data_IF_079118890272
#
_entry.id   IF_079118890272
#
_cell.length_a   1.000
_cell.length_b   1.000
_cell.length_c   1.000
_cell.angle_alpha   90.00
_cell.angle_beta   90.00
_cell.angle_gamma   90.00
#
_symmetry.space_group_name_H-M   'P 1'
#
loop_
_entity.id
_entity.type
_entity.pdbx_description
1 polymer ?
#
# COMPACT_ATOMS: atom_id res chain seq x y z
N UNK A 1 -6.93 -7.06 -11.10
CA UNK A 1 -5.80 -7.64 -11.70
C UNK A 1 -5.11 -6.62 -12.38
N UNK A 2 -4.24 -7.01 -12.65
CA UNK A 2 -3.68 -6.28 -14.12
C UNK A 2 -3.77 -7.50 -15.03
N UNK A 3 -3.80 -7.53 -16.27
CA UNK A 3 -3.48 -8.48 -17.42
C UNK A 3 -2.75 -7.60 -18.35
N UNK A 4 -1.73 -8.59 -19.09
CA UNK A 4 -0.62 -8.59 -19.70
C UNK A 4 -0.55 -6.38 -19.59
N UNK A 5 0.10 -6.25 -18.54
CA UNK A 5 -0.10 -4.54 -18.57
C UNK A 5 1.51 -4.39 -18.41
N UNK A 6 1.38 -2.83 -19.07
CA UNK A 6 2.89 -2.37 -19.24
C UNK A 6 2.21 -0.82 -18.88
N UNK A 7 3.25 -0.33 -18.16
CA UNK A 7 3.25 1.29 -17.98
C UNK A 7 4.66 1.66 -17.67
N UNK A 8 4.74 3.04 -17.77
CA UNK A 8 5.86 3.57 -17.89
C UNK A 8 5.90 5.23 -17.80
N UNK A 9 7.04 5.98 -18.07
CA UNK A 9 6.61 7.42 -17.74
C UNK A 9 7.32 8.19 -19.15
N UNK A 10 6.63 8.49 -19.92
CA UNK A 10 7.23 9.51 -21.34
C UNK A 10 8.38 8.44 -21.65
N UNK A 11 9.30 8.07 -21.69
CA UNK A 11 10.07 6.75 -23.27
C UNK A 11 10.60 5.72 -22.58
N UNK A 12 10.10 5.59 -20.77
CA UNK A 12 11.18 4.88 -19.98
C UNK A 12 9.84 3.69 -19.91
N UNK A 13 9.87 3.21 -19.90
CA UNK A 13 8.85 2.35 -19.55
C UNK A 13 9.31 0.95 -18.73
N UNK A 14 8.70 1.20 -17.04
CA UNK A 14 8.99 0.05 -16.06
C UNK A 14 9.28 -1.51 -16.57
N UNK A 15 7.88 -1.62 -16.48
CA UNK A 15 7.31 -2.73 -17.05
C UNK A 15 6.71 -3.52 -18.24
N UNK A 16 6.68 -4.38 -18.61
CA UNK A 16 5.96 -4.37 -19.51
C UNK A 16 5.07 -6.60 -19.61
N UNK A 17 4.09 -6.53 -20.59
CA UNK A 17 3.26 -7.73 -20.08
C UNK A 17 3.33 -8.86 -18.91
N UNK A 18 3.03 -7.90 -17.68
CA UNK A 18 2.61 -8.39 -16.43
C UNK A 18 1.29 -8.28 -16.13
N UNK A 19 1.40 -9.77 -15.42
CA UNK A 19 0.14 -10.17 -14.79
C UNK A 19 0.06 -10.38 -13.01
N UNK A 20 -1.14 -9.59 -12.90
CA UNK A 20 -0.92 -9.16 -11.03
C UNK A 20 -2.31 -9.16 -10.70
N UNK A 21 -2.80 -10.50 -9.88
CA UNK A 21 -4.35 -10.23 -9.62
C UNK A 21 -3.92 -10.67 -7.53
N UNK A 22 -4.26 -9.75 -7.11
CA UNK A 22 -4.62 -9.85 -5.48
C UNK A 22 -6.42 -9.98 -5.25
N UNK A 23 -5.80 -11.59 -4.21
CA UNK A 23 -7.42 -12.40 -4.17
C UNK A 23 -7.81 -12.03 -2.47
N UNK A 24 -8.71 -11.50 -2.05
CA UNK A 24 -9.43 -11.88 -0.10
C UNK A 24 -8.41 -12.86 0.57
N UNK A 25 -7.61 -12.03 1.15
CA UNK A 25 -6.85 -12.79 2.59
C UNK A 25 -5.70 -13.18 1.87
N UNK A 26 -5.39 -12.82 0.54
CA UNK A 26 -3.85 -12.75 -0.12
C UNK A 26 -3.28 -11.73 1.14
N UNK A 27 -1.93 -11.80 1.18
CA UNK A 27 -0.94 -10.91 2.18
C UNK A 27 0.40 -11.28 1.10
N UNK A 28 0.64 -10.11 -0.38
CA UNK A 28 1.40 -10.22 -0.93
C UNK A 28 2.58 -9.12 -0.81
N UNK A 29 3.86 -9.10 -0.74
CA UNK A 29 4.83 -8.73 -0.46
C UNK A 29 5.62 -8.01 -2.22
N UNK A 30 5.93 -7.24 -2.34
CA UNK A 30 6.32 -6.77 -3.99
C UNK A 30 7.57 -6.37 -3.68
N UNK A 31 8.74 -7.13 -4.37
CA UNK A 31 9.79 -6.75 -4.23
C UNK A 31 10.68 -6.32 -5.38
N UNK A 32 11.86 -5.85 -5.29
CA UNK A 32 12.53 -5.61 -6.67
C UNK A 32 13.57 -3.89 -6.10
N UNK A 33 14.21 -3.86 -6.93
CA UNK A 33 15.24 -2.56 -6.80
C UNK A 33 14.57 -1.49 -6.88
N UNK A 34 15.05 -0.62 -6.45
CA UNK A 34 14.96 1.13 -6.92
C UNK A 34 14.77 1.22 -7.90
N UNK A 35 13.94 2.17 -8.68
CA UNK A 35 13.04 2.70 -9.77
C UNK A 35 12.83 1.48 -10.61
N UNK A 36 12.46 0.25 -10.34
CA UNK A 36 12.23 -0.84 -10.93
C UNK A 36 10.83 -0.57 -10.88
N UNK A 37 9.44 0.30 -10.75
CA UNK A 37 8.51 0.18 -10.95
C UNK A 37 7.44 -0.16 -9.86
N UNK A 38 7.87 -0.30 -8.61
CA UNK A 38 7.17 -0.97 -7.59
C UNK A 38 5.95 -0.11 -7.21
N UNK A 39 6.10 1.28 -6.82
CA UNK A 39 5.47 2.03 -7.09
C UNK A 39 3.75 2.48 -8.07
N UNK A 40 4.71 2.45 -9.31
CA UNK A 40 3.97 2.93 -10.26
C UNK A 40 2.99 1.48 -10.32
N UNK A 41 3.31 -0.20 -10.53
CA UNK A 41 2.78 -1.13 -10.30
C UNK A 41 1.18 -0.73 -9.21
N UNK A 42 1.77 -0.36 -7.74
CA UNK A 42 0.01 0.00 -6.92
C UNK A 42 -0.12 1.17 -7.55
N UNK A 43 0.06 2.31 -8.03
CA UNK A 43 -0.84 3.51 -8.69
C UNK A 43 -1.64 2.90 -9.61
N UNK A 44 -0.98 2.04 -10.87
CA UNK A 44 -2.03 1.56 -11.31
C UNK A 44 -2.58 0.27 -11.26
N UNK A 45 -2.83 -0.53 -9.93
CA UNK A 45 -3.89 -1.51 -9.29
C UNK A 45 -4.57 -0.21 -8.71
N UNK A 46 -4.27 0.33 -8.44
CA UNK A 46 -5.21 1.69 -8.10
C UNK A 46 -6.00 2.44 -8.71
N UNK A 47 -5.74 2.12 -10.17
CA UNK A 47 -6.35 3.41 -11.14
C UNK A 47 -5.69 4.50 -10.91
N UNK A 48 -4.79 5.27 -10.45
CA UNK A 48 -4.22 6.64 -10.01
C UNK A 48 -3.03 6.21 -11.46
N UNK A 49 -2.83 5.91 -12.33
CA UNK A 49 -1.71 5.44 -13.44
C UNK A 49 -2.48 4.97 -14.59
N UNK A 50 -2.94 5.82 -15.52
CA UNK A 50 -2.84 4.83 -17.22
C UNK A 50 -1.85 3.92 -17.35
N UNK A 51 -2.35 2.91 -17.86
CA UNK A 51 -1.67 1.74 -18.56
C UNK A 51 -1.33 2.44 -20.09
N UNK A 52 -0.13 1.67 -20.53
CA UNK A 52 0.40 2.16 -21.52
C UNK A 52 0.04 0.84 -22.69
N UNK A 53 -0.25 -0.38 -22.53
CA UNK A 53 -0.96 -1.34 -22.44
C UNK A 53 -1.75 -2.61 -21.77
N UNK A 54 -2.45 -3.61 -22.33
CA UNK A 54 -2.65 -4.54 -21.18
C UNK A 54 -4.66 -3.57 -20.24
N UNK A 55 -5.01 -5.06 -19.25
CA UNK A 55 -6.50 -3.88 -19.09
C UNK A 55 -6.02 -4.09 -17.11
N UNK A 56 -7.04 -3.37 -16.74
CA UNK A 56 -6.89 -3.13 -15.44
C UNK A 56 -8.23 -3.96 -15.13
N UNK A 57 -8.50 -4.64 -14.38
CA UNK A 57 -9.91 -5.83 -13.99
C UNK A 57 -10.19 -5.08 -12.68
N UNK A 58 -11.06 -4.30 -12.15
CA UNK A 58 -11.56 -5.10 -10.59
C UNK A 58 -13.00 -5.28 -10.71
N UNK A 59 -13.30 -6.47 -9.81
CA UNK A 59 -14.52 -6.45 -9.37
C UNK A 59 -15.65 -5.93 -9.18
N UNK A 60 -16.95 -5.44 -10.09
CA UNK A 60 -17.77 -4.43 -9.30
C UNK A 60 -18.00 -4.64 -7.71
N UNK A 61 -18.00 -3.44 -7.34
CA UNK A 61 -18.08 -3.54 -5.86
C UNK A 61 -17.09 -3.38 -4.75
N UNK A 62 -15.92 -3.80 -5.11
CA UNK A 62 -14.98 -3.92 -4.98
C UNK A 62 -14.09 -2.28 -4.15
N UNK A 63 -13.66 -2.34 -2.84
CA UNK A 63 -13.49 -1.08 -2.56
C UNK A 63 -11.54 -1.42 -2.75
N UNK A 64 -10.86 -0.45 -3.13
CA UNK A 64 -9.59 -0.72 -2.91
C UNK A 64 -8.85 1.13 -2.93
N UNK A 65 -7.77 0.68 -1.65
CA UNK A 65 -7.13 1.99 -1.18
C UNK A 65 -6.00 1.76 -1.42
N UNK A 66 -5.15 2.43 -1.26
CA UNK A 66 -3.92 2.98 -1.66
C UNK A 66 -3.70 4.26 -0.84
N UNK A 67 -2.85 3.97 0.25
CA UNK A 67 -1.61 4.35 0.58
C UNK A 67 -0.16 4.72 0.13
N UNK A 68 -0.27 6.01 0.25
CA UNK A 68 0.89 6.71 -1.02
C UNK A 68 2.21 6.86 0.08
N UNK A 69 3.42 7.04 -0.50
CA UNK A 69 4.86 6.80 0.44
C UNK A 69 4.43 8.65 0.82
N UNK A 70 4.14 9.37 0.42
CA UNK A 70 3.99 11.10 0.83
C UNK A 70 2.66 10.92 0.89
N UNK A 71 3.02 11.66 2.31
CA UNK A 71 1.74 12.42 3.00
C UNK A 71 1.27 13.99 2.48
N UNK A 72 0.12 14.08 1.71
CA UNK A 72 -0.26 15.37 1.19
C UNK A 72 -1.87 15.62 1.95
N UNK A 73 -1.50 16.99 2.13
CA UNK A 73 -3.02 17.45 2.54
C UNK A 73 -3.04 18.68 1.90
N UNK A 74 -4.53 19.27 1.93
CA UNK A 74 -4.82 20.49 1.16
C UNK A 74 -4.36 21.64 2.34
N UNK A 75 -4.23 22.93 1.80
CA UNK A 75 -3.85 23.98 2.98
C UNK A 75 -5.13 24.67 3.55
N UNK A 76 -5.36 24.74 5.12
CA UNK A 76 -5.89 25.13 5.94
C UNK A 76 -6.86 23.21 6.17
N UNK A 77 -6.62 22.61 5.87
CA UNK A 77 -7.57 21.38 5.89
C UNK A 77 -6.96 20.41 7.90
N UNK A 78 -8.26 20.45 8.12
CA UNK A 78 -8.36 19.89 9.34
C UNK A 78 -7.68 18.28 9.66
N UNK A 79 -6.97 17.59 9.97
CA UNK A 79 -6.72 16.07 10.58
C UNK A 79 -7.86 15.47 10.36
N UNK A 80 -9.34 16.00 11.23
CA UNK A 80 -10.09 15.21 10.53
C UNK A 80 -10.87 15.30 9.45
N UNK A 81 -11.02 16.67 8.74
CA UNK A 81 -11.61 16.30 7.08
C UNK A 81 -10.93 15.35 6.53
N UNK A 82 -9.37 15.48 6.73
CA UNK A 82 -7.98 15.19 5.81
C UNK A 82 -8.29 13.30 5.98
N UNK A 83 -8.92 12.64 7.44
CA UNK A 83 -8.99 11.20 7.48
C UNK A 83 -10.45 11.00 7.09
N UNK A 84 -11.56 11.25 6.88
CA UNK A 84 -12.29 11.60 6.45
C UNK A 84 -12.98 11.71 5.30
N UNK A 85 -12.37 12.60 4.69
CA UNK A 85 -12.42 12.55 2.92
C UNK A 85 -11.63 11.20 2.51
N UNK A 86 -11.12 10.12 2.97
CA UNK A 86 -11.40 8.83 2.59
C UNK A 86 -12.46 8.22 2.09
N UNK A 87 -13.34 8.65 2.51
CA UNK A 87 -14.82 7.78 2.18
C UNK A 87 -15.49 7.37 3.37
N UNK A 88 -14.36 7.01 4.42
CA UNK A 88 -15.12 6.15 5.54
C UNK A 88 -15.83 7.01 6.74
N UNK A 89 -16.64 5.32 6.95
CA UNK A 89 -17.71 5.98 8.14
C UNK A 89 -17.45 7.02 9.33
N UNK A 90 -17.45 8.72 9.79
CA UNK A 90 -17.01 9.75 10.31
C UNK A 90 -16.63 8.59 12.16
N UNK A 91 -17.88 7.73 12.26
CA UNK A 91 -17.20 7.61 13.47
C UNK A 91 -15.94 6.52 13.48
N UNK A 92 -15.39 5.95 12.48
CA UNK A 92 -14.55 4.75 12.04
C UNK A 92 -13.15 6.03 12.03
N UNK A 93 -13.49 7.23 10.87
CA UNK A 93 -12.48 7.61 11.30
C UNK A 93 -12.09 8.65 12.65
N UNK A 94 -13.00 8.85 13.64
CA UNK A 94 -12.47 9.31 14.90
C UNK A 94 -12.15 8.19 15.99
N UNK A 95 -12.13 7.16 15.54
CA UNK A 95 -11.81 5.74 16.52
C UNK A 95 -9.95 5.58 16.06
N UNK A 96 -10.02 5.67 14.49
CA UNK A 96 -8.62 5.47 14.03
C UNK A 96 -7.60 6.80 14.47
N UNK A 97 -8.79 7.72 14.45
CA UNK A 97 -7.52 9.08 15.19
C UNK A 97 -7.59 9.06 16.39
N UNK A 98 -8.10 8.79 17.45
CA UNK A 98 -7.66 8.26 18.77
C UNK A 98 -6.82 7.52 18.80
N UNK A 99 -7.18 6.25 18.24
CA UNK A 99 -5.95 5.15 18.18
C UNK A 99 -4.25 5.39 17.76
N UNK A 100 -4.43 6.16 17.10
CA UNK A 100 -3.22 7.20 16.53
C UNK A 100 -2.95 8.31 17.02
N UNK A 101 -3.39 8.33 18.54
CA UNK A 101 -3.14 10.18 19.10
C UNK A 101 -2.93 10.70 17.98
N UNK A 102 -3.85 11.15 16.83
CA UNK A 102 -3.82 12.43 16.26
C UNK A 102 -5.25 13.79 16.95
N UNK A 103 -4.73 14.65 17.19
CA UNK A 103 -5.60 15.79 17.14
C UNK A 103 -6.45 16.21 15.81
N UNK A 104 -7.68 15.87 16.19
CA UNK A 104 -8.37 16.00 14.77
C UNK A 104 -9.05 17.66 14.06
N UNK A 105 -8.17 18.40 15.51
CA UNK A 105 -8.74 19.81 15.12
C UNK A 105 -7.36 20.57 14.58
N UNK A 106 -5.96 19.71 14.63
CA UNK A 106 -4.58 20.66 14.46
C UNK A 106 -4.93 20.70 12.95
N UNK A 107 -4.26 21.52 11.72
CA UNK A 107 -4.18 21.50 10.14
C UNK A 107 -3.16 20.28 9.95
N UNK A 108 -3.50 19.73 9.02
CA UNK A 108 -2.83 18.57 8.69
C UNK A 108 -1.65 18.87 8.04
N UNK A 109 -1.80 19.95 7.37
CA UNK A 109 -0.59 20.41 6.54
C UNK A 109 0.85 20.97 7.64
N UNK A 110 0.54 20.99 8.92
CA UNK A 110 1.59 21.31 9.88
C UNK A 110 1.98 20.04 10.65
N UNK A 111 1.37 18.59 10.59
CA UNK A 111 2.27 17.81 10.83
C UNK A 111 3.62 17.07 10.74
N UNK A 112 3.73 17.06 11.49
CA UNK A 112 5.41 15.76 11.38
C UNK A 112 5.07 14.62 10.19
N UNK A 113 6.28 14.01 9.62
CA UNK A 113 6.65 12.72 9.10
C UNK A 113 5.63 11.76 9.59
N UNK A 114 6.20 11.78 11.02
CA UNK A 114 5.43 10.80 11.93
C UNK A 114 3.63 10.71 12.22
N UNK A 115 3.69 12.22 12.56
CA UNK A 115 1.78 12.44 12.24
C UNK A 115 1.56 12.47 10.84
N UNK A 116 1.85 12.82 10.13
CA UNK A 116 1.19 12.88 8.68
C UNK A 116 1.11 11.37 8.28
N UNK A 117 1.84 10.31 8.72
CA UNK A 117 2.17 9.01 8.15
C UNK A 117 0.96 8.12 8.95
N UNK A 118 0.53 8.43 10.32
CA UNK A 118 -0.52 8.19 11.20
C UNK A 118 -1.69 8.44 10.74
N UNK A 119 -1.72 10.08 10.37
CA UNK A 119 -2.88 10.68 9.22
C UNK A 119 -3.30 9.56 8.38
N UNK A 120 -2.47 9.73 7.37
CA UNK A 120 -2.45 8.64 6.08
C UNK A 120 -3.17 7.29 6.56
N UNK A 121 -2.33 6.61 7.49
CA UNK A 121 -2.89 5.11 7.78
C UNK A 121 -4.32 5.34 8.64
N UNK A 122 -4.67 6.41 9.47
CA UNK A 122 -6.47 6.65 10.10
C UNK A 122 -6.87 6.55 8.70
N UNK A 123 -6.31 7.60 7.65
CA UNK A 123 -7.56 7.86 6.52
C UNK A 123 -7.39 6.01 6.36
N UNK A 124 -6.45 5.39 5.63
CA UNK A 124 -6.71 4.14 4.81
C UNK A 124 -7.73 3.04 5.06
N UNK A 125 -7.43 2.90 6.77
CA UNK A 125 -8.24 1.96 7.97
C UNK A 125 -9.46 2.02 8.01
N UNK A 126 -9.67 3.61 8.24
CA UNK A 126 -10.81 3.81 8.39
C UNK A 126 -12.49 3.60 7.02
N UNK A 127 -11.86 3.46 5.90
CA UNK A 127 -12.22 2.65 4.45
C UNK A 127 -13.13 1.79 4.55
N UNK A 128 -12.51 0.79 5.46
CA UNK A 128 -12.64 -1.46 5.70
C UNK A 128 -12.41 -1.36 4.02
N UNK A 129 -11.45 -1.12 3.64
CA UNK A 129 -11.59 -1.29 1.65
C UNK A 129 -11.20 -3.22 2.01
N UNK A 130 -12.28 -3.40 0.54
CA UNK A 130 -11.77 -4.83 0.55
C UNK A 130 -10.07 -5.57 -0.55
N UNK A 131 -9.13 -4.26 -0.42
CA UNK A 131 -7.94 -4.49 -1.07
C UNK A 131 -7.27 -3.27 -0.73
N UNK A 132 -6.27 -3.44 -0.01
CA UNK A 132 -4.97 -2.35 0.82
C UNK A 132 -4.06 -3.05 0.29
N UNK A 133 -3.51 -1.66 -0.67
CA UNK A 133 -2.22 -1.29 -1.33
C UNK A 133 -1.25 -0.19 -0.36
N UNK A 134 -0.53 -1.29 0.02
CA UNK A 134 0.66 -0.22 0.66
C UNK A 134 1.82 0.15 0.32
N UNK A 135 2.40 1.65 0.22
CA UNK A 135 3.74 1.96 -0.06
C UNK A 135 4.89 2.54 0.82
N UNK A 136 5.55 1.77 1.23
CA UNK A 136 6.20 2.19 2.54
C UNK A 136 5.50 2.40 3.76
N UNK A 137 4.23 1.42 4.22
CA UNK A 137 3.80 1.82 5.52
C UNK A 137 4.70 2.18 6.64
N UNK A 138 5.65 1.85 6.93
CA UNK A 138 6.42 1.95 8.59
C UNK A 138 7.17 3.09 8.29
N UNK A 139 7.58 3.53 7.21
CA UNK A 139 8.25 4.80 6.87
C UNK A 139 7.98 6.34 8.09
N UNK A 140 8.84 6.45 8.67
CA UNK A 140 8.87 7.82 10.02
C UNK A 140 7.54 7.29 11.16
N UNK A 141 7.54 6.01 11.35
CA UNK A 141 6.68 5.10 12.27
C UNK A 141 7.37 4.89 13.49
N UNK A 142 7.11 5.35 14.54
CA UNK A 142 8.08 4.62 15.88
C UNK A 142 7.58 2.93 16.03
N UNK A 143 8.17 2.58 17.04
CA UNK A 143 8.02 0.89 16.96
C UNK A 143 6.62 0.29 17.65
N UNK A 144 5.86 0.83 18.21
CA UNK A 144 4.77 1.20 18.90
C UNK A 144 3.39 1.25 17.63
N UNK A 145 3.61 2.11 17.01
CA UNK A 145 2.60 2.16 15.70
C UNK A 145 3.17 1.43 14.77
N UNK A 146 4.12 0.91 14.51
CA UNK A 146 4.79 -0.52 13.70
C UNK A 146 4.00 -1.39 14.27
N UNK A 147 4.02 -2.25 15.72
CA UNK A 147 3.54 -3.09 16.29
C UNK A 147 2.11 -3.40 16.23
N UNK A 148 1.08 -2.00 16.29
CA UNK A 148 -0.05 -1.77 16.05
C UNK A 148 -0.45 -1.99 14.73
N UNK A 149 -0.10 -1.42 13.53
CA UNK A 149 0.04 -1.82 12.23
C UNK A 149 0.01 -3.38 11.75
N UNK A 150 0.89 -4.25 12.38
CA UNK A 150 0.98 -5.29 12.24
C UNK A 150 -0.02 -5.68 12.64
N UNK A 151 -0.57 -6.07 13.73
CA UNK A 151 -1.71 -6.42 14.45
C UNK A 151 -3.33 -6.30 13.42
N UNK A 152 -3.11 -4.86 12.97
CA UNK A 152 -4.39 -4.71 12.12
C UNK A 152 -4.08 -4.97 10.89
N UNK A 153 -3.41 -5.46 10.25
CA UNK A 153 -2.98 -5.98 9.11
C UNK A 153 -3.34 -7.28 9.39
N UNK A 154 -3.02 -7.86 10.25
CA UNK A 154 -2.85 -9.67 10.14
C UNK A 154 -4.53 -9.80 10.66
N UNK A 155 -5.40 -9.07 10.95
CA UNK A 155 -6.46 -9.28 11.40
C UNK A 155 -7.35 -8.61 10.20
N UNK A 156 -6.97 -7.90 9.37
CA UNK A 156 -7.45 -7.56 8.23
C UNK A 156 -8.06 -8.76 7.45
N UNK A 157 -8.81 -8.41 6.98
CA UNK A 157 -9.95 -9.90 5.78
C UNK A 157 -9.45 -9.69 4.33
N UNK A 158 -9.14 -8.77 3.54
CA UNK A 158 -9.20 -8.38 2.30
C UNK A 158 -8.12 -8.66 1.92
N UNK A 159 -7.25 -8.48 0.95
CA UNK A 159 -6.21 -8.66 0.26
C UNK A 159 -5.44 -7.58 0.50
N UNK A 160 -4.03 -7.75 0.33
CA UNK A 160 -3.09 -6.81 1.00
C UNK A 160 -2.01 -7.23 -0.23
N UNK A 161 -1.29 -5.86 -0.47
CA UNK A 161 -0.15 -6.08 -1.61
C UNK A 161 0.40 -4.79 -1.04
N UNK A 162 1.84 -5.02 -0.35
CA UNK A 162 2.68 -4.07 0.37
C UNK A 162 4.06 -3.82 -0.11
N UNK A 163 4.43 -2.62 -0.15
CA UNK A 163 6.07 -2.64 -0.43
C UNK A 163 6.38 -2.30 0.57
N UNK A 164 7.60 -2.44 1.47
CA UNK A 164 8.23 -2.00 2.30
C UNK A 164 10.03 -2.40 2.62
N UNK A 165 10.98 -1.57 3.08
CA UNK A 165 12.34 -2.28 2.81
C UNK A 165 12.59 -2.75 4.85
N UNK A 166 11.26 -2.30 5.16
CA UNK A 166 11.54 -3.29 6.93
C UNK A 166 11.64 -4.72 6.34
N UNK A 167 12.06 -5.54 6.81
CA UNK A 167 12.16 -6.68 6.34
C UNK A 167 11.59 -7.62 7.40
N UNK A 168 11.57 -7.22 8.42
CA UNK A 168 10.84 -7.74 9.76
C UNK A 168 9.53 -7.84 9.65
N UNK A 169 8.67 -7.03 9.42
CA UNK A 169 7.49 -6.52 8.88
C UNK A 169 7.30 -7.20 7.92
N UNK A 170 7.90 -7.54 6.74
CA UNK A 170 7.34 -8.01 5.53
C UNK A 170 7.54 -9.48 5.49
N UNK A 171 8.34 -10.02 6.58
CA UNK A 171 8.39 -11.47 7.06
C UNK A 171 7.06 -12.02 8.05
N UNK A 172 6.69 -11.18 8.88
CA UNK A 172 5.64 -11.38 9.41
C UNK A 172 4.37 -10.98 9.09
N UNK A 173 3.88 -10.61 7.71
CA UNK A 173 2.67 -9.74 7.32
C UNK A 173 2.86 -10.94 5.91
N UNK A 174 3.92 -11.49 5.32
CA UNK A 174 3.24 -11.82 3.70
C UNK A 174 3.81 -13.30 3.82
N UNK A 175 3.10 -13.57 2.71
CA UNK A 175 2.20 -15.36 2.35
C UNK A 175 2.84 -15.43 1.01
N UNK A 176 2.54 -14.59 0.25
CA UNK A 176 3.18 -14.51 -1.05
C UNK A 176 4.25 -13.38 -1.42
N UNK A 177 4.68 -13.81 -2.30
CA UNK A 177 6.24 -12.32 -2.22
C UNK A 177 6.06 -12.39 -4.41
N UNK A 178 5.53 -11.24 -4.63
CA UNK A 178 5.80 -10.54 -6.12
C UNK A 178 7.32 -9.76 -6.41
N UNK A 179 7.99 -10.64 -7.12
CA UNK A 179 8.96 -10.01 -7.33
C UNK A 179 9.04 -9.17 -9.11
N UNK A 180 9.76 -7.66 -8.95
CA UNK A 180 9.57 -7.27 -10.25
C UNK A 180 11.34 -7.27 -9.96
N UNK A 181 11.88 -7.70 -11.70
CA UNK A 181 12.84 -7.38 -11.65
C UNK A 181 13.17 -7.53 -13.03
N UNK A 182 13.91 -6.44 -14.12
CA UNK A 182 14.26 -6.32 -15.00
C UNK A 182 13.19 -6.21 -15.83
N UNK A 183 12.10 -5.16 -15.50
CA UNK A 183 10.02 -5.39 -16.11
C UNK A 183 9.46 -6.57 -16.69
N UNK A 184 9.98 -7.33 -15.60
CA UNK A 184 9.57 -8.64 -15.77
C UNK A 184 8.57 -8.73 -14.33
N UNK A 185 7.20 -9.86 -14.06
CA UNK A 185 6.97 -10.18 -12.66
C UNK A 185 7.28 -11.30 -12.75
N UNK A 186 8.33 -12.00 -11.31
CA UNK A 186 8.02 -13.85 -10.63
C UNK A 186 7.05 -13.39 -9.74
N UNK A 187 6.19 -14.65 -9.35
CA UNK A 187 5.11 -15.08 -8.42
C UNK A 187 6.22 -16.02 -7.56
N UNK A 188 6.16 -15.74 -6.61
CA UNK A 188 6.46 -17.19 -5.54
C UNK A 188 5.42 -17.02 -4.43
N UNK A 189 5.28 -18.29 -4.62
CA UNK A 189 3.85 -18.35 -3.31
C UNK A 189 4.60 -18.97 -2.20
N UNK A 190 5.60 -18.09 -1.50
CA UNK A 190 6.04 -17.96 -0.27
C UNK A 190 6.19 -16.00 0.65
N UNK A 191 5.82 -16.17 1.33
CA UNK A 191 6.24 -14.97 2.29
C UNK A 191 7.73 -14.48 2.20
N UNK A 192 8.02 -13.74 2.51
CA UNK A 192 9.28 -12.33 2.57
C UNK A 192 10.67 -13.50 2.75
N UNK A 193 10.60 -14.61 4.00
CA UNK A 193 11.54 -15.11 4.34
C UNK A 193 11.97 -16.01 3.12
N UNK A 194 11.19 -17.13 2.63
CA UNK A 194 11.52 -17.78 1.57
C UNK A 194 11.56 -17.41 0.22
N UNK A 195 11.57 -15.90 -0.18
CA UNK A 195 11.77 -15.11 -0.82
C UNK A 195 13.66 -15.08 -1.00
N UNK A 196 14.07 -14.57 -0.02
CA UNK A 196 15.38 -14.22 0.53
C UNK A 196 16.13 -15.93 0.19
N UNK A 197 15.69 -17.19 0.89
CA UNK A 197 16.29 -18.04 0.28
C UNK A 197 16.31 -18.39 -1.22
N UNK A 198 15.31 -18.23 -2.12
CA UNK A 198 15.30 -18.51 -3.51
C UNK A 198 15.94 -17.52 -4.15
N UNK A 199 16.17 -16.16 -3.66
CA UNK A 199 16.79 -15.12 -4.42
C UNK A 199 18.44 -15.10 -4.24
N UNK A 200 18.84 -15.75 -3.62
CA UNK A 200 20.51 -16.74 -2.87
C UNK A 200 20.24 -17.54 -4.00
N UNK A 201 19.51 -18.14 -5.11
CA UNK A 201 20.19 -19.56 -5.63
C UNK A 201 19.82 -19.50 -7.12
N UNK A 202 19.34 -17.95 -6.92
CA UNK A 202 19.23 -17.59 -8.80
C UNK A 202 20.11 -16.14 -9.55
#
# INVERSE_FOLDING_TARGET
>A
ALRNASAGFGARTLFTDIDVAIGRGERICLVGRNGSGKSTLLKALAGAVELLSGDRFVQPGTQITYLAQDFVAEPGQSVAEYVEAGGGETHRAAAMMDRLELDPGQTASTLSGGEGRRAALARAMATEPDILLLDEPTNHLDLATIEWLEDELGRFRGGILVISHDRAFLSKLSNTTLWLDGGKMHRLNAGYDGFEEWSDQV
#
